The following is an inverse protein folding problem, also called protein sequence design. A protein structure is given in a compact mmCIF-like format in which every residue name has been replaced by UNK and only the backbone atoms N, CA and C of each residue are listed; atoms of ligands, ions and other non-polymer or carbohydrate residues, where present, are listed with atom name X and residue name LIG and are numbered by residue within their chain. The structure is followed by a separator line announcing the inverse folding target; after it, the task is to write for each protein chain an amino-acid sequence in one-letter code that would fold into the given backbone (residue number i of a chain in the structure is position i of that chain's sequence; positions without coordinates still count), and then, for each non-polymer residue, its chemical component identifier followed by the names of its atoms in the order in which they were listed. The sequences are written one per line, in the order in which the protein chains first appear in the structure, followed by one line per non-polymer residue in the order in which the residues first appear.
data_IF_102193419919
#
_entry.id   IF_102193419919
#
_cell.length_a   1.000
_cell.length_b   1.000
_cell.length_c   1.000
_cell.angle_alpha   90.00
_cell.angle_beta   90.00
_cell.angle_gamma   90.00
#
_symmetry.space_group_name_H-M   'P 1'
#
loop_
_entity.id
_entity.type
_entity.pdbx_description
1 polymer ?
#
# COMPACT_ATOMS: atom_id res chain seq x y z
N UNK A 1 3.17 14.14 14.54
CA UNK A 1 4.58 15.35 14.45
C UNK A 1 4.27 16.73 13.38
N UNK A 2 4.22 15.88 12.46
CA UNK A 2 4.02 16.79 10.82
C UNK A 2 2.82 17.35 11.08
N UNK A 3 1.88 16.81 11.50
CA UNK A 3 0.00 17.63 11.35
C UNK A 3 -0.15 18.00 12.97
N UNK A 4 0.46 17.98 13.88
CA UNK A 4 -0.10 18.53 14.90
C UNK A 4 -0.99 17.78 15.96
N UNK A 5 -1.76 16.62 15.50
CA UNK A 5 -2.45 15.76 15.52
C UNK A 5 -2.58 15.18 16.83
N UNK A 6 -2.97 15.37 18.00
CA UNK A 6 -3.19 14.61 19.38
C UNK A 6 -3.00 13.15 19.22
N UNK A 7 -2.46 12.18 19.54
CA UNK A 7 -2.39 10.51 19.63
C UNK A 7 -3.83 10.31 20.40
N UNK A 8 -4.53 9.44 19.48
CA UNK A 8 -5.85 9.17 20.58
C UNK A 8 -5.60 7.61 21.26
N UNK A 9 -6.10 7.55 22.26
CA UNK A 9 -5.61 5.97 22.24
C UNK A 9 -6.22 5.11 22.16
N UNK A 10 -7.49 4.89 21.55
CA UNK A 10 -7.83 3.74 20.52
C UNK A 10 -7.52 3.32 19.73
N UNK A 11 -6.53 4.85 18.67
CA UNK A 11 -5.86 4.33 17.77
C UNK A 11 -4.57 3.60 18.33
N UNK A 12 -3.86 4.10 19.54
CA UNK A 12 -3.18 2.85 19.58
C UNK A 12 -3.52 1.62 20.23
N UNK A 13 -4.64 1.37 20.83
CA UNK A 13 -4.93 0.09 21.31
C UNK A 13 -5.33 -0.94 20.03
N UNK A 14 -5.82 -0.30 18.88
CA UNK A 14 -5.91 -0.33 17.66
C UNK A 14 -4.74 -1.38 16.62
N UNK A 15 -4.00 -0.52 17.23
CA UNK A 15 -2.63 -0.58 16.67
C UNK A 15 -1.80 -1.78 17.26
N UNK A 16 -2.20 -1.67 18.23
CA UNK A 16 -1.57 -2.79 18.76
C UNK A 16 -2.39 -4.43 18.16
N UNK A 17 -3.50 -4.15 18.39
CA UNK A 17 -4.15 -5.22 17.97
C UNK A 17 -4.04 -5.92 16.10
N UNK A 18 -3.03 -5.06 15.29
CA UNK A 18 -2.94 -4.91 13.85
C UNK A 18 -1.74 -5.29 13.97
N UNK A 19 -0.90 -5.54 15.26
CA UNK A 19 0.57 -5.93 15.77
C UNK A 19 0.64 -7.17 16.05
N UNK A 20 -0.54 -7.79 16.93
CA UNK A 20 -0.68 -8.89 17.05
C UNK A 20 -1.22 -10.05 15.74
N UNK A 21 -1.91 -9.22 15.21
CA UNK A 21 -2.47 -9.74 13.77
C UNK A 21 -1.01 -10.12 12.76
N UNK A 22 -0.02 -9.71 12.85
CA UNK A 22 1.14 -9.56 11.81
C UNK A 22 1.84 -10.20 12.82
N UNK A 23 1.93 -10.20 14.10
CA UNK A 23 2.47 -11.14 14.73
C UNK A 23 2.20 -13.03 14.34
N UNK A 24 0.78 -13.25 14.68
CA UNK A 24 -0.05 -14.23 14.07
C UNK A 24 0.43 -15.02 12.46
N UNK A 25 0.48 -14.10 11.61
CA UNK A 25 0.80 -14.32 10.20
C UNK A 25 2.95 -14.69 10.32
N UNK A 26 3.44 -13.84 11.05
CA UNK A 26 4.82 -14.05 10.84
C UNK A 26 4.85 -15.42 11.44
N UNK A 27 4.74 -16.30 12.64
CA UNK A 27 4.94 -17.32 13.62
C UNK A 27 3.88 -18.29 12.55
N UNK A 28 3.05 -18.20 11.40
CA UNK A 28 2.84 -18.91 10.97
C UNK A 28 3.76 -19.45 9.08
N UNK A 29 4.04 -18.41 9.02
CA UNK A 29 5.32 -18.13 7.42
C UNK A 29 6.44 -17.68 8.17
N UNK A 30 7.24 -17.84 9.57
CA UNK A 30 8.45 -17.58 9.40
C UNK A 30 9.67 -18.27 8.13
N UNK A 31 9.23 -18.70 7.51
CA UNK A 31 10.38 -19.44 6.89
C UNK A 31 11.00 -18.00 6.09
N UNK A 32 9.93 -17.09 5.57
CA UNK A 32 9.90 -16.08 4.64
C UNK A 32 10.41 -14.59 5.72
N UNK A 33 11.23 -14.78 6.56
CA UNK A 33 11.37 -14.08 7.43
C UNK A 33 11.95 -12.40 6.78
N UNK A 34 12.72 -12.57 6.01
CA UNK A 34 13.32 -11.46 4.75
C UNK A 34 12.47 -10.92 4.10
N UNK A 35 11.37 -11.20 3.88
CA UNK A 35 10.18 -11.30 2.89
C UNK A 35 9.43 -10.09 3.96
N UNK A 36 9.74 -10.58 5.18
CA UNK A 36 8.28 -9.57 6.13
C UNK A 36 9.13 -8.45 6.47
N UNK A 37 10.34 -8.63 6.93
CA UNK A 37 11.16 -7.32 6.86
C UNK A 37 11.24 -6.27 6.07
N UNK A 38 11.09 -6.59 4.80
CA UNK A 38 11.45 -5.92 3.36
C UNK A 38 9.68 -5.12 3.47
N UNK A 39 9.07 -6.10 3.80
CA UNK A 39 7.35 -5.93 3.47
C UNK A 39 7.06 -4.56 4.52
N UNK A 40 7.82 -4.62 6.07
CA UNK A 40 7.74 -3.83 7.25
C UNK A 40 8.32 -2.09 6.58
N UNK A 41 9.62 -2.59 6.03
CA UNK A 41 10.13 -1.42 5.93
C UNK A 41 9.58 -0.78 4.48
N UNK A 42 8.96 -1.62 3.19
CA UNK A 42 8.06 -1.17 2.43
C UNK A 42 7.14 -0.28 3.00
N UNK A 43 6.05 -0.74 3.86
CA UNK A 43 4.99 -0.20 4.33
C UNK A 43 5.30 1.39 5.36
N UNK A 44 6.87 1.56 6.25
CA UNK A 44 6.92 2.41 6.56
C UNK A 44 7.32 3.69 5.56
N UNK A 45 7.87 3.35 4.83
CA UNK A 45 8.22 4.26 3.56
C UNK A 45 7.26 4.73 2.70
N UNK A 46 5.93 3.99 2.67
CA UNK A 46 4.77 4.04 1.59
C UNK A 46 4.01 5.01 2.75
N UNK A 47 4.15 5.24 3.96
CA UNK A 47 3.50 5.66 4.80
C UNK A 47 4.03 7.21 5.39
N UNK A 48 5.36 7.40 5.05
CA UNK A 48 6.22 8.11 5.16
C UNK A 48 5.80 9.08 4.04
N UNK A 49 5.63 8.75 2.48
CA UNK A 49 5.99 9.38 1.56
C UNK A 49 4.24 9.42 1.21
N UNK A 50 2.78 9.14 1.86
CA UNK A 50 1.86 9.45 2.27
C UNK A 50 1.42 10.83 2.63
N UNK A 51 2.41 10.62 3.57
CA UNK A 51 2.72 11.50 4.46
C UNK A 51 2.80 13.59 3.78
N UNK A 52 4.26 13.05 3.15
CA UNK A 52 5.19 13.99 2.13
C UNK A 52 3.97 14.87 1.39
N UNK A 53 3.54 13.56 0.72
CA UNK A 53 2.32 14.03 -0.51
C UNK A 53 0.68 14.67 0.51
N UNK A 54 0.41 14.44 1.28
CA UNK A 54 -0.59 15.29 2.21
C UNK A 54 0.20 16.88 2.47
N UNK A 55 1.46 16.73 2.63
CA UNK A 55 1.89 18.67 3.00
C UNK A 55 1.98 18.83 1.41
N UNK A 56 2.57 18.29 0.16
CA UNK A 56 2.82 18.85 -1.26
C UNK A 56 2.00 19.49 -1.44
N UNK A 57 0.19 18.32 -1.96
CA UNK A 57 -0.77 19.01 -2.09
C UNK A 57 -1.16 19.92 -2.34
N UNK A 58 -1.03 20.21 -1.05
CA UNK A 58 -1.84 21.95 -0.50
C UNK A 58 -1.25 22.59 -1.37
N UNK A 59 0.24 22.86 -1.96
CA UNK A 59 0.68 23.58 -2.68
C UNK A 59 0.71 23.48 -4.24
N UNK A 60 0.63 22.28 -4.63
CA UNK A 60 0.88 21.99 -5.88
C UNK A 60 -0.38 21.04 -6.63
N UNK A 61 -0.46 20.88 -7.49
CA UNK A 61 -1.34 20.17 -8.47
C UNK A 61 -1.07 18.42 -8.19
N UNK A 62 -2.22 17.57 -7.97
CA UNK A 62 -1.39 16.41 -7.70
C UNK A 62 -0.58 15.72 -9.50
N UNK A 63 -1.42 15.92 -10.18
CA UNK A 63 -0.36 15.91 -11.64
C UNK A 63 0.96 16.16 -11.27
N UNK A 64 1.09 17.30 -11.30
CA UNK A 64 2.72 18.08 -10.90
C UNK A 64 3.48 16.99 -10.32
N UNK A 65 3.06 16.03 -8.44
CA UNK A 65 3.71 15.46 -7.96
C UNK A 65 3.66 14.54 -8.53
N UNK A 66 2.95 13.37 -9.11
CA UNK A 66 2.86 12.49 -9.42
C UNK A 66 3.80 12.02 -10.86
N UNK A 67 4.05 13.13 -11.86
CA UNK A 67 4.92 13.45 -12.24
C UNK A 67 6.35 13.39 -12.31
N UNK A 68 6.67 14.36 -11.44
CA UNK A 68 7.91 14.49 -10.62
C UNK A 68 8.67 12.81 -10.08
N UNK A 69 7.45 12.52 -9.09
CA UNK A 69 7.93 11.19 -8.40
C UNK A 69 8.18 10.16 -9.35
N UNK A 70 6.97 9.76 -10.50
CA UNK A 70 7.45 8.75 -11.90
C UNK A 70 8.68 9.05 -11.79
N UNK A 71 8.84 10.25 -12.37
CA UNK A 71 10.33 10.44 -13.53
C UNK A 71 11.86 10.22 -11.91
N UNK A 72 11.85 10.96 -11.11
CA UNK A 72 12.66 10.49 -10.08
C UNK A 72 12.28 8.67 -9.89
N UNK A 73 11.52 8.21 -9.84
CA UNK A 73 11.18 6.99 -9.14
C UNK A 73 12.26 5.88 -10.84
N UNK A 74 11.42 6.28 -11.32
CA UNK A 74 12.47 5.97 -12.94
C UNK A 74 13.78 6.28 -13.15
N UNK A 75 14.12 7.14 -12.39
CA UNK A 75 15.65 7.58 -12.43
C UNK A 75 16.26 6.47 -11.78
N UNK A 76 16.38 6.01 -10.65
CA UNK A 76 16.86 6.06 -9.40
C UNK A 76 16.72 3.64 -9.72
N UNK A 77 15.51 3.60 -10.48
CA UNK A 77 15.37 2.00 -10.79
C UNK A 77 16.37 2.06 -11.40
N UNK A 78 16.62 2.96 -12.81
CA UNK A 78 17.48 2.56 -14.11
C UNK A 78 19.09 2.85 -13.38
N UNK A 79 19.04 3.68 -12.89
CA UNK A 79 20.90 3.61 -12.08
C UNK A 79 20.97 1.96 -11.06
N UNK A 80 19.81 1.82 -10.27
CA UNK A 80 19.73 0.80 -9.70
C UNK A 80 20.19 -0.77 -10.88
N UNK A 81 19.65 -0.76 -11.99
CA UNK A 81 19.82 -1.70 -12.70
C UNK A 81 21.18 -1.82 -13.61
N UNK A 82 21.61 -0.55 -14.00
CA UNK A 82 22.87 -0.98 -14.56
C UNK A 82 24.07 -0.77 -13.36
N UNK A 83 23.89 -0.52 -11.82
CA UNK A 83 24.58 -1.31 -10.82
C UNK A 83 24.91 -2.54 -10.73
N UNK A 84 23.19 -3.50 -10.93
CA UNK A 84 23.70 -4.49 -10.72
C UNK A 84 23.93 -5.34 -11.82
N UNK A 85 24.01 -4.88 -13.39
CA UNK A 85 24.18 -5.56 -14.57
C UNK A 85 23.48 -6.24 -15.22
N UNK A 86 21.89 -5.94 -14.62
CA UNK A 86 20.49 -6.66 -15.08
C UNK A 86 19.67 -5.64 -15.91
N UNK A 87 20.57 -4.55 -16.37
CA UNK A 87 19.85 -3.67 -17.68
C UNK A 87 19.82 -4.72 -18.93
N UNK A 88 20.91 -5.66 -18.97
CA UNK A 88 20.13 -6.30 -20.33
C UNK A 88 18.88 -7.52 -20.17
N UNK A 89 18.27 -7.71 -19.07
CA UNK A 89 17.38 -8.03 -18.32
C UNK A 89 16.14 -7.83 -18.83
N UNK A 90 15.98 -6.75 -19.52
CA UNK A 90 14.90 -5.34 -20.39
C UNK A 90 15.26 -5.73 -21.63
N UNK A 91 14.79 -7.29 -22.06
CA UNK A 91 14.34 -7.30 -23.23
C UNK A 91 13.47 -7.24 -23.99
N UNK A 92 13.29 -6.56 -24.81
CA UNK A 92 12.52 -5.72 -25.37
C UNK A 92 11.97 -6.72 -26.78
N UNK A 93 11.43 -8.41 -26.12
CA UNK A 93 10.90 -8.91 -27.04
C UNK A 93 9.76 -8.21 -27.63
N UNK A 94 8.96 -8.83 -28.94
CA UNK A 94 7.61 -8.60 -29.38
C UNK A 94 6.98 -7.79 -28.57
N UNK A 95 6.77 -6.39 -28.85
CA UNK A 95 6.95 -5.60 -28.42
C UNK A 95 4.71 -4.98 -28.48
N UNK A 96 4.10 -6.07 -29.63
CA UNK A 96 3.05 -6.31 -29.81
C UNK A 96 2.45 -7.73 -29.28
N UNK A 97 3.39 -8.29 -28.55
CA UNK A 97 2.70 -9.33 -27.83
C UNK A 97 1.56 -9.00 -26.52
N UNK A 98 0.55 -9.95 -26.06
CA UNK A 98 -0.11 -10.27 -25.30
C UNK A 98 0.14 -8.97 -23.78
N UNK A 99 1.79 -9.90 -23.17
CA UNK A 99 2.16 -9.55 -22.37
C UNK A 99 2.36 -8.00 -22.71
N UNK A 100 3.04 -7.24 -23.62
CA UNK A 100 3.11 -5.70 -23.26
C UNK A 100 1.73 -5.16 -23.00
N UNK A 101 0.72 -5.76 -23.85
CA UNK A 101 -0.39 -4.63 -23.70
C UNK A 101 -0.78 -4.87 -21.90
N UNK A 102 -0.93 -5.93 -21.46
CA UNK A 102 -0.96 -5.98 -20.07
C UNK A 102 0.01 -5.30 -19.08
N UNK A 103 1.04 -5.32 -19.59
CA UNK A 103 2.19 -4.46 -18.99
C UNK A 103 1.81 -2.71 -18.86
N UNK A 104 1.27 -2.81 -20.31
CA UNK A 104 1.10 -1.07 -20.63
C UNK A 104 -0.83 -0.79 -19.26
N UNK A 105 -1.59 -1.74 -19.73
CA UNK A 105 -2.61 -1.67 -19.03
C UNK A 105 -2.32 -1.69 -17.37
N UNK A 106 -1.07 -2.24 -16.87
CA UNK A 106 -1.11 -1.60 -15.70
C UNK A 106 -0.18 -0.80 -15.25
N UNK A 107 0.47 -0.51 -16.12
CA UNK A 107 1.43 0.58 -15.71
C UNK A 107 0.74 2.11 -16.01
N UNK A 108 0.06 2.31 -17.21
CA UNK A 108 -1.06 3.48 -17.38
C UNK A 108 -2.30 3.48 -16.21
N UNK A 109 -3.34 2.31 -15.96
CA UNK A 109 -4.64 2.69 -15.52
C UNK A 109 -4.14 2.67 -13.84
N UNK A 110 -3.71 0.81 -13.70
CA UNK A 110 -3.41 0.30 -12.98
C UNK A 110 -2.16 1.65 -11.88
N UNK A 111 -1.28 2.48 -12.18
CA UNK A 111 0.03 2.57 -11.58
C UNK A 111 -0.74 3.72 -11.61
N UNK A 112 -0.36 4.01 -12.88
CA UNK A 112 -0.09 6.19 -12.87
C UNK A 112 -1.83 6.87 -12.92
N UNK A 113 -2.45 5.99 -13.32
CA UNK A 113 -3.87 7.36 -13.01
C UNK A 113 -4.59 6.79 -11.49
N UNK A 114 -4.17 5.59 -11.20
CA UNK A 114 -4.70 5.54 -10.15
C UNK A 114 -4.00 6.12 -8.55
N UNK A 115 -2.45 5.93 -8.65
CA UNK A 115 -1.25 6.51 -7.95
C UNK A 115 -2.12 8.48 -8.02
N UNK A 116 -2.19 8.93 -9.23
CA UNK A 116 -2.16 10.16 -9.31
C UNK A 116 -3.92 10.76 -8.08
N UNK A 117 -4.70 9.64 -8.83
CA UNK A 117 -5.73 9.87 -8.18
C UNK A 117 -5.79 9.63 -6.60
N UNK A 118 -4.95 8.80 -6.10
CA UNK A 118 -4.57 8.74 -4.67
C UNK A 118 -3.81 10.12 -3.98
N UNK A 119 -3.01 10.11 -4.71
CA UNK A 119 -2.95 11.70 -4.42
C UNK A 119 -3.77 13.12 -4.26
N UNK A 120 -4.44 12.74 -5.27
CA UNK A 120 -5.92 14.22 -5.58
C UNK A 120 -6.83 13.96 -4.08
N UNK A 121 -6.92 12.52 -3.72
CA UNK A 121 -7.41 12.74 -2.23
C UNK A 121 -7.01 12.99 -1.48
N UNK A 122 -5.52 12.98 -1.13
CA UNK A 122 -5.04 13.88 0.04
C UNK A 122 -5.39 15.19 0.01
N UNK A 123 -6.37 15.32 -0.56
CA UNK A 123 -6.51 17.19 -0.60
C UNK A 123 -7.72 16.76 0.71
N UNK A 124 -8.90 16.34 0.55
CA UNK A 124 -9.82 16.11 1.06
C UNK A 124 -10.09 15.15 2.07
N UNK A 125 -8.99 14.09 1.68
CA UNK A 125 -8.74 12.88 2.96
C UNK A 125 -7.47 13.11 3.87
N UNK A 126 -7.25 12.58 5.23
CA UNK A 126 -5.91 12.82 5.65
C UNK A 126 -5.44 11.53 5.07
N UNK A 127 -3.52 11.82 5.12
CA UNK A 127 -2.98 10.51 4.64
C UNK A 127 -3.20 9.15 5.67
N UNK A 128 -3.29 9.28 7.16
CA UNK A 128 -3.56 8.32 7.58
C UNK A 128 -4.87 7.59 7.05
N UNK A 129 -6.09 8.22 6.65
CA UNK A 129 -7.00 7.88 6.03
C UNK A 129 -6.64 7.10 4.59
N UNK A 130 -5.37 7.59 4.12
CA UNK A 130 -5.63 6.76 2.70
C UNK A 130 -4.70 5.34 2.64
N UNK A 131 -3.41 5.95 3.83
CA UNK A 131 -3.25 4.29 4.12
C UNK A 131 -4.03 3.17 5.07
N UNK A 132 -4.62 3.74 6.03
CA UNK A 132 -5.95 2.91 6.11
C UNK A 132 -6.22 2.45 5.36
N UNK A 133 -7.31 2.61 4.12
CA UNK A 133 -7.75 1.79 2.41
C UNK A 133 -7.10 1.07 1.99
N UNK A 134 -5.31 1.35 1.49
CA UNK A 134 -4.67 0.08 1.72
C UNK A 134 -4.49 -1.12 2.34
N UNK A 135 -5.01 -1.21 3.61
CA UNK A 135 -4.94 -2.32 4.14
C UNK A 135 -6.09 -3.01 4.03
N UNK A 136 -6.90 -2.83 2.97
CA UNK A 136 -7.79 -3.90 2.53
C UNK A 136 -7.28 -4.13 0.99
N UNK A 137 -6.40 -3.51 0.49
CA UNK A 137 -5.71 -4.92 -0.76
C UNK A 137 -5.56 -6.08 -0.35
N UNK A 138 -5.22 -6.34 0.59
CA UNK A 138 -4.80 -7.67 0.70
C UNK A 138 -5.78 -8.93 0.84
N UNK A 139 -7.26 -8.35 1.13
CA UNK A 139 -8.54 -8.91 1.07
C UNK A 139 -8.74 -8.87 -0.14
N UNK A 140 -8.65 -7.81 -1.28
CA UNK A 140 -9.10 -8.35 -2.41
C UNK A 140 -8.34 -9.09 -3.32
N UNK A 141 -7.06 -8.95 -3.20
CA UNK A 141 -5.53 -9.90 -3.44
C UNK A 141 -5.87 -11.22 -3.03
N UNK A 142 -6.37 -11.72 -2.10
CA UNK A 142 -6.52 -12.77 -1.42
C UNK A 142 -7.64 -13.60 -2.26
N UNK A 143 -9.03 -12.86 -2.26
CA UNK A 143 -9.70 -13.37 -2.85
C UNK A 143 -9.99 -13.84 -4.50
N UNK A 144 -9.13 -12.53 -4.99
CA UNK A 144 -8.89 -13.04 -6.26
C UNK A 144 -7.59 -13.70 -6.29
N UNK A 145 -6.45 -14.07 -5.71
CA UNK A 145 -5.97 -15.02 -5.91
C UNK A 145 -6.44 -16.58 -6.06
N UNK A 146 -7.41 -16.81 -4.69
CA UNK A 146 -8.51 -17.95 -4.99
C UNK A 146 -8.94 -17.87 -5.94
N UNK A 147 -9.57 -17.42 -6.16
CA UNK A 147 -10.68 -17.24 -7.64
C UNK A 147 -10.04 -17.76 -8.45
N UNK A 148 -8.61 -17.05 -8.85
CA UNK A 148 -8.47 -17.54 -10.53
C UNK A 148 -7.08 -18.49 -9.99
N UNK A 149 -6.15 -18.65 -9.12
CA UNK A 149 -5.43 -19.57 -8.92
C UNK A 149 -5.97 -21.05 -7.87
N UNK A 150 -6.89 -21.34 -7.62
CA UNK A 150 -7.67 -21.70 -6.81
C UNK A 150 -7.17 -22.16 -5.83
N UNK A 151 -6.94 -24.20 -5.40
CA UNK A 151 -6.72 -24.48 -3.89
C UNK A 151 -4.93 -24.36 -3.79
N UNK A 152 -3.94 -23.68 -5.08
CA UNK A 152 -2.87 -23.36 -4.95
C UNK A 152 -2.02 -22.72 -3.79
N UNK A 153 -3.19 -21.58 -3.47
CA UNK A 153 -2.93 -20.51 -3.09
C UNK A 153 -3.73 -20.48 -1.54
N UNK A 154 -4.03 -21.58 -1.08
CA UNK A 154 -4.24 -21.83 0.21
C UNK A 154 -3.31 -20.97 1.34
N UNK A 155 -3.55 -20.47 2.49
CA UNK A 155 -2.67 -20.35 3.48
C UNK A 155 -3.46 -20.98 4.90
N UNK A 156 -2.49 -20.88 5.44
CA UNK A 156 -2.51 -21.41 7.14
C UNK A 156 -3.96 -20.66 7.70
N UNK A 157 -4.47 -21.74 8.52
CA UNK A 157 -5.19 -20.65 9.30
C UNK A 157 -5.06 -20.05 10.08
N UNK A 158 -4.01 -19.95 10.43
CA UNK A 158 -3.29 -18.61 11.62
C UNK A 158 -3.28 -17.52 10.63
N UNK A 159 -2.39 -17.71 9.70
CA UNK A 159 -2.59 -16.47 8.45
C UNK A 159 -4.24 -15.81 8.36
N UNK A 160 -5.40 -16.38 7.94
CA UNK A 160 -6.65 -16.00 8.27
C UNK A 160 -6.77 -15.61 8.92
N UNK A 161 -6.96 -15.80 10.83
CA UNK A 161 -6.62 -14.97 11.68
C UNK A 161 -6.43 -14.17 12.18
N UNK A 162 -4.50 -13.71 11.57
CA UNK A 162 -4.16 -12.75 11.81
C UNK A 162 -5.31 -11.57 10.44
N UNK A 163 -4.65 -11.92 9.50
CA UNK A 163 -6.08 -11.50 8.50
C UNK A 163 -7.04 -10.65 9.14
N UNK A 164 -8.15 -11.27 9.71
CA UNK A 164 -9.19 -11.19 10.30
C UNK A 164 -9.07 -10.19 11.15
N UNK A 165 -7.63 -10.13 12.44
CA UNK A 165 -7.66 -9.10 13.08
C UNK A 165 -7.21 -7.37 12.50
N UNK A 166 -6.71 -7.73 11.50
CA UNK A 166 -6.13 -6.49 11.13
C UNK A 166 -7.41 -5.56 10.30
N UNK A 167 -7.91 -6.81 9.50
CA UNK A 167 -9.12 -6.43 8.90
C UNK A 167 -10.33 -5.46 10.09
N UNK A 168 -10.50 -6.61 11.19
CA UNK A 168 -11.22 -5.84 12.11
C UNK A 168 -11.26 -4.89 12.96
N UNK A 169 -9.61 -4.50 12.93
CA UNK A 169 -9.21 -3.30 13.40
C UNK A 169 -9.22 -1.78 12.93
N UNK A 170 -9.07 -2.07 11.33
CA UNK A 170 -9.49 -1.16 10.09
C UNK A 170 -10.62 -0.71 10.06
N UNK A 171 -12.11 -1.58 10.43
CA UNK A 171 -13.27 -1.32 10.04
C UNK A 171 -13.37 -0.53 11.21
N UNK A 172 -13.29 -1.19 12.81
CA UNK A 172 -13.63 -0.54 13.69
C UNK A 172 -13.10 0.65 13.90
N UNK A 173 -12.37 1.22 13.44
CA UNK A 173 -11.57 2.92 13.43
C UNK A 173 -12.13 3.56 12.55
N UNK A 174 -12.40 2.88 10.97
CA UNK A 174 -13.20 3.88 10.34
C UNK A 174 -14.61 4.33 11.00
N UNK A 175 -15.20 2.83 11.64
CA UNK A 175 -16.37 3.39 12.61
C UNK A 175 -16.54 4.07 13.64
N UNK A 176 -15.29 4.12 14.47
CA UNK A 176 -15.62 4.99 15.32
C UNK A 176 -15.26 6.40 14.93
N UNK A 177 -14.01 6.34 14.16
CA UNK A 177 -13.65 7.99 13.48
C UNK A 177 -15.07 8.86 12.69
N UNK A 178 -16.01 7.84 12.04
CA UNK A 178 -16.86 8.44 11.91
C UNK A 178 -17.98 8.94 12.47
N UNK A 179 -18.34 8.05 13.62
CA UNK A 179 -18.97 8.59 14.87
C UNK A 179 -18.46 10.21 15.53
N UNK A 180 -17.54 9.69 15.74
CA UNK A 180 -16.46 11.12 16.44
C UNK A 180 -16.98 11.94 15.66
N UNK A 181 -16.84 12.10 14.28
CA UNK A 181 -16.94 13.39 13.28
C UNK A 181 -18.25 13.68 13.44
N UNK A 182 -19.56 12.71 13.59
CA UNK A 182 -20.74 13.53 13.93
C UNK A 182 -21.27 14.36 14.58
N UNK A 183 -20.03 14.27 15.90
CA UNK A 183 -20.60 14.40 17.38
C UNK A 183 -19.66 16.16 17.27
N UNK A 184 -19.12 16.63 16.20
CA UNK A 184 -18.45 17.56 15.98
C UNK A 184 -19.05 18.68 14.71
N UNK A 185 -20.34 18.29 14.14
CA UNK A 185 -21.12 18.74 13.87
C UNK A 185 -22.84 19.19 14.50
#
# INVERSE_FOLDING_TARGET
FMFKRKGIFYEAVLGFVVVGGVYLIFNAEFQYLTGIILGLLSAFFASLFSVLNGLMIKKNSAFSISFYEFITGMFFITIFLIFNDELSLIMIDDIFSLNYFYIFLLGSICTAYAFMASVYLLKFISPYSVVLTYNLEPIYGIIMAVIFFGNNEKMSFSFYIGLFLILFSVILNMYIKKRNNKDYK
#
